data_IF_085997210342
#
_entry.id   IF_085997210342
#
_cell.length_a   1.000
_cell.length_b   1.000
_cell.length_c   1.000
_cell.angle_alpha   90.00
_cell.angle_beta   90.00
_cell.angle_gamma   90.00
#
_symmetry.space_group_name_H-M   'P 1'
#
loop_
_entity.id
_entity.type
_entity.pdbx_description
1 polymer ?
#
# COMPACT_ATOMS: atom_id res chain seq x y z
N UNK A 1 -10.22 -22.72 50.51
CA UNK A 1 -10.03 -21.70 49.02
C UNK A 1 -9.05 -21.45 48.25
N UNK A 2 -9.25 -21.97 47.21
CA UNK A 2 -8.25 -22.34 45.82
C UNK A 2 -8.50 -21.26 44.76
N UNK A 3 -8.05 -20.37 45.02
CA UNK A 3 -7.68 -19.57 43.65
C UNK A 3 -7.47 -19.72 42.34
N UNK A 4 -8.01 -19.73 41.14
CA UNK A 4 -7.81 -20.12 39.68
C UNK A 4 -6.82 -19.59 39.05
N UNK A 5 -5.81 -20.47 38.52
CA UNK A 5 -4.62 -19.61 38.02
C UNK A 5 -5.33 -19.05 36.66
N UNK A 6 -5.45 -17.77 36.36
CA UNK A 6 -5.61 -17.76 35.30
C UNK A 6 -4.38 -17.79 34.27
N UNK A 7 -4.02 -18.70 33.84
CA UNK A 7 -3.24 -18.64 32.57
C UNK A 7 -3.18 -18.21 31.52
N UNK A 8 -2.25 -17.14 31.12
CA UNK A 8 -2.25 -15.97 30.44
C UNK A 8 -2.07 -16.53 28.75
N UNK A 9 -2.63 -16.85 28.10
CA UNK A 9 -2.37 -16.98 26.36
C UNK A 9 -1.51 -16.16 25.93
N UNK A 10 -0.19 -16.02 26.24
CA UNK A 10 0.60 -15.35 25.00
C UNK A 10 0.38 -15.34 23.82
N UNK A 11 -0.46 -14.87 23.44
CA UNK A 11 -0.25 -14.72 21.94
C UNK A 11 0.81 -14.56 20.73
N UNK A 12 1.54 -15.56 20.31
CA UNK A 12 2.16 -15.29 19.85
C UNK A 12 2.55 -13.91 18.83
N UNK A 13 3.27 -12.96 19.24
CA UNK A 13 3.28 -11.67 18.04
C UNK A 13 4.12 -12.75 17.18
N UNK A 14 3.31 -12.77 15.94
CA UNK A 14 3.80 -12.87 14.52
C UNK A 14 4.70 -12.24 14.00
N UNK A 15 5.81 -12.96 13.25
CA UNK A 15 6.49 -12.64 12.38
C UNK A 15 6.01 -11.76 11.37
N UNK A 16 6.59 -10.22 11.30
CA UNK A 16 5.43 -9.41 10.08
C UNK A 16 5.96 -9.78 8.94
N UNK A 17 5.51 -9.21 7.78
CA UNK A 17 5.55 -9.73 6.63
C UNK A 17 6.87 -9.90 5.87
N UNK A 18 7.45 -10.51 5.36
CA UNK A 18 8.37 -10.40 4.96
C UNK A 18 9.31 -10.52 3.16
N UNK A 19 10.17 -9.91 2.94
CA UNK A 19 10.51 -10.20 1.44
C UNK A 19 11.82 -10.21 1.63
N UNK A 20 12.42 -11.39 0.46
CA UNK A 20 14.02 -11.89 0.27
C UNK A 20 14.76 -12.10 1.19
N UNK A 21 13.68 -12.80 2.43
CA UNK A 21 14.71 -12.18 3.97
C UNK A 21 14.51 -11.20 4.64
N UNK A 22 13.99 -9.93 3.86
CA UNK A 22 14.05 -8.48 4.91
C UNK A 22 12.66 -8.86 5.52
N UNK A 23 12.80 -8.27 6.82
CA UNK A 23 10.47 -7.48 7.27
C UNK A 23 10.82 -6.35 6.45
N UNK A 24 9.42 -6.69 6.16
CA UNK A 24 8.74 -5.65 5.98
C UNK A 24 8.21 -4.68 6.58
N UNK A 25 8.84 -3.70 7.51
CA UNK A 25 8.34 -3.45 8.15
C UNK A 25 8.15 -3.91 9.88
N UNK A 26 8.78 -3.04 10.87
CA UNK A 26 8.19 -3.47 12.35
C UNK A 26 7.40 -4.07 12.35
N UNK A 27 6.76 -5.47 13.77
CA UNK A 27 5.08 -5.41 13.72
C UNK A 27 4.00 -4.37 14.23
N UNK A 28 4.75 -2.90 15.30
CA UNK A 28 4.38 -2.26 15.33
C UNK A 28 4.17 -1.05 14.55
N UNK A 29 4.87 -0.87 13.34
CA UNK A 29 4.64 -0.49 12.34
C UNK A 29 3.40 0.04 11.70
N UNK A 30 2.27 1.15 11.34
CA UNK A 30 0.77 1.01 11.06
C UNK A 30 0.55 -0.09 9.66
N UNK A 31 1.38 0.08 8.75
CA UNK A 31 1.37 -1.24 7.79
C UNK A 31 1.04 -2.64 8.45
N UNK A 32 1.17 -2.76 9.35
CA UNK A 32 1.35 -4.32 10.08
C UNK A 32 0.62 -4.25 11.24
N UNK A 33 -0.04 -3.27 11.62
CA UNK A 33 -0.81 -3.16 12.64
C UNK A 33 -2.06 -3.94 12.43
N UNK A 34 -2.77 -4.58 13.30
CA UNK A 34 -4.05 -5.43 13.29
C UNK A 34 -4.99 -4.44 14.18
N UNK A 35 -6.15 -4.05 13.23
CA UNK A 35 -6.88 -2.59 13.27
C UNK A 35 -8.52 -3.22 13.16
N UNK A 36 -8.52 -4.44 13.20
CA UNK A 36 -9.55 -5.23 13.69
C UNK A 36 -10.97 -4.44 14.56
N UNK A 37 -9.96 -4.24 15.69
CA UNK A 37 -10.53 -3.38 16.85
C UNK A 37 -10.42 -1.93 17.09
N UNK A 38 -9.73 -1.40 16.42
CA UNK A 38 -9.50 -0.21 16.25
C UNK A 38 -10.96 0.65 16.44
N UNK A 39 -10.95 1.88 16.82
CA UNK A 39 -12.07 3.03 16.65
C UNK A 39 -12.69 3.10 15.63
N UNK A 40 -14.19 3.52 15.20
CA UNK A 40 -14.39 3.38 14.40
C UNK A 40 -14.09 5.23 14.36
N UNK A 41 -14.11 5.81 13.18
CA UNK A 41 -14.17 7.39 12.69
C UNK A 41 -15.39 8.16 12.78
N UNK A 42 -15.60 9.05 13.68
CA UNK A 42 -16.94 9.73 13.56
C UNK A 42 -17.35 10.35 12.15
N UNK A 43 -15.83 10.64 11.67
CA UNK A 43 -16.46 10.96 10.06
C UNK A 43 -16.47 9.66 9.15
N UNK A 44 -16.43 8.75 9.38
CA UNK A 44 -16.24 7.49 8.73
C UNK A 44 -16.95 7.25 7.62
N UNK A 45 -18.73 7.71 7.47
CA UNK A 45 -19.75 7.79 6.97
C UNK A 45 -19.70 8.74 5.63
N UNK A 46 -19.27 9.94 6.44
CA UNK A 46 -18.81 11.18 5.33
C UNK A 46 -17.70 10.62 3.92
N UNK A 47 -16.39 9.90 4.91
CA UNK A 47 -15.18 9.64 4.16
C UNK A 47 -15.96 8.73 2.88
N UNK A 48 -16.60 7.46 3.13
CA UNK A 48 -16.79 6.40 3.10
C UNK A 48 -17.92 6.98 1.11
N UNK A 49 -18.71 7.94 1.74
CA UNK A 49 -19.81 8.69 0.70
C UNK A 49 -19.06 9.34 -0.09
N UNK A 50 -17.83 9.96 0.28
CA UNK A 50 -17.38 11.43 -0.68
C UNK A 50 -16.47 10.07 -1.65
N UNK A 51 -15.80 9.20 -1.29
CA UNK A 51 -15.27 7.53 -2.26
C UNK A 51 -16.03 7.39 -2.88
N UNK A 52 -17.16 7.24 -2.54
CA UNK A 52 -18.09 6.53 -3.25
C UNK A 52 -18.99 7.48 -4.33
N UNK A 53 -18.48 9.14 -3.94
CA UNK A 53 -19.44 9.85 -4.58
C UNK A 53 -19.00 10.44 -6.35
N UNK A 54 -17.62 9.84 -6.67
CA UNK A 54 -16.99 9.89 -7.85
C UNK A 54 -16.07 8.39 -8.21
N UNK A 55 -15.77 8.49 -9.45
CA UNK A 55 -15.28 6.69 -9.94
C UNK A 55 -16.14 5.32 -9.51
N UNK A 56 -15.64 4.78 -9.11
CA UNK A 56 -16.96 3.41 -8.62
C UNK A 56 -17.17 3.45 -7.55
N UNK A 57 -17.97 2.62 -7.20
CA UNK A 57 -18.57 2.14 -6.13
C UNK A 57 -18.25 0.90 -5.08
N UNK A 58 -17.81 0.34 -5.92
CA UNK A 58 -17.41 -1.28 -5.73
C UNK A 58 -15.54 -1.51 -5.71
N UNK A 59 -15.21 -2.43 -4.68
CA UNK A 59 -14.17 -2.90 -4.46
C UNK A 59 -13.42 -3.48 -6.26
N UNK A 60 -12.39 -2.66 -6.71
CA UNK A 60 -11.35 -3.65 -7.97
C UNK A 60 -10.50 -4.08 -7.19
N UNK A 61 -9.46 -4.72 -8.06
CA UNK A 61 -7.98 -5.19 -7.86
C UNK A 61 -7.56 -4.23 -9.17
N UNK A 62 -6.20 -3.60 -9.08
CA UNK A 62 -5.31 -3.20 -10.38
C UNK A 62 -4.40 -3.73 -10.83
N UNK A 63 -4.62 -5.06 -10.67
CA UNK A 63 -3.29 -6.13 -11.18
C UNK A 63 -4.51 -7.61 -11.54
N UNK A 64 -3.83 -8.33 -11.94
CA UNK A 64 -4.35 -9.32 -12.63
C UNK A 64 -4.16 -9.43 -14.04
N UNK A 65 -5.22 -10.17 -15.23
CA UNK A 65 -4.90 -9.96 -16.66
C UNK A 65 -3.67 -11.08 -17.16
N UNK A 66 -3.44 -12.08 -16.42
CA UNK A 66 -2.23 -12.88 -16.72
C UNK A 66 -1.23 -12.06 -16.61
N UNK A 67 -0.94 -10.97 -15.77
CA UNK A 67 0.39 -10.14 -15.57
C UNK A 67 0.35 -9.01 -15.96
N UNK A 68 0.05 -8.58 -17.25
CA UNK A 68 -0.28 -7.67 -17.94
C UNK A 68 -0.51 -6.49 -16.55
N UNK A 69 -1.05 -6.23 -15.42
CA UNK A 69 -2.21 -5.40 -15.03
C UNK A 69 -0.82 -5.55 -13.56
N UNK A 70 -1.04 -4.46 -12.52
CA UNK A 70 -0.32 -4.52 -11.39
C UNK A 70 1.00 -4.02 -11.29
N UNK A 71 1.94 -4.08 -10.66
CA UNK A 71 3.07 -2.62 -10.35
C UNK A 71 4.14 -4.00 -10.26
N UNK A 72 5.14 -3.99 -11.05
CA UNK A 72 5.93 -5.17 -11.40
C UNK A 72 7.37 -5.01 -9.78
N UNK A 73 8.04 -5.00 -9.05
CA UNK A 73 8.81 -5.93 -8.49
C UNK A 73 9.94 -6.18 -8.55
N UNK A 74 11.27 -6.19 -7.92
CA UNK A 74 12.63 -7.22 -8.45
C UNK A 74 13.21 -7.09 -6.77
N UNK A 75 13.80 -7.86 -6.45
CA UNK A 75 14.42 -8.51 -5.31
C UNK A 75 16.23 -8.40 -5.93
N UNK A 76 16.69 -7.98 -5.41
CA UNK A 76 18.19 -7.74 -5.78
C UNK A 76 19.15 -7.92 -4.62
N UNK A 77 20.09 -8.68 -4.69
CA UNK A 77 21.29 -9.13 -3.99
C UNK A 77 21.90 -7.81 -3.42
N UNK A 78 22.71 -7.46 -2.46
CA UNK A 78 23.64 -6.48 -2.01
C UNK A 78 24.32 -6.21 -3.37
N UNK A 79 25.82 -7.17 -3.73
CA UNK A 79 26.23 -6.59 -4.52
C UNK A 79 25.53 -6.15 -5.91
N UNK A 80 24.29 -6.03 -6.14
CA UNK A 80 23.80 -5.59 -7.45
C UNK A 80 24.32 -4.05 -7.83
N UNK A 81 24.88 -4.20 -8.78
CA UNK A 81 25.52 -3.14 -9.47
C UNK A 81 24.54 -1.38 -9.50
N UNK A 82 24.94 -0.33 -8.95
CA UNK A 82 23.80 0.80 -8.63
C UNK A 82 24.08 1.81 -9.77
N UNK A 83 22.81 2.39 -10.37
CA UNK A 83 22.56 2.64 -11.80
C UNK A 83 22.69 4.57 -11.66
N UNK A 84 23.03 5.67 -12.01
CA UNK A 84 22.32 6.86 -11.84
C UNK A 84 20.91 7.06 -11.77
N UNK A 85 20.23 7.65 -11.47
CA UNK A 85 18.74 7.99 -11.12
C UNK A 85 18.76 9.84 -11.57
N UNK A 86 18.17 10.28 -12.13
CA UNK A 86 18.07 11.83 -12.74
C UNK A 86 16.60 12.06 -12.54
N UNK A 87 15.95 12.81 -11.47
CA UNK A 87 14.32 13.45 -11.03
C UNK A 87 14.36 14.99 -11.37
N UNK A 88 12.81 14.69 -12.42
CA UNK A 88 12.01 15.87 -13.13
C UNK A 88 11.01 16.61 -13.00
N UNK A 89 10.30 15.78 -11.94
CA UNK A 89 9.60 16.65 -11.29
C UNK A 89 9.61 16.88 -9.80
N UNK A 90 9.71 15.81 -8.70
CA UNK A 90 10.16 16.40 -7.73
C UNK A 90 11.90 16.18 -7.17
N UNK A 91 12.72 16.74 -7.57
CA UNK A 91 13.52 16.33 -7.65
C UNK A 91 14.42 16.80 -5.96
N UNK A 92 13.63 17.73 -5.24
CA UNK A 92 14.01 18.19 -3.86
C UNK A 92 13.63 17.41 -3.17
N UNK A 93 12.46 16.74 -3.40
CA UNK A 93 11.94 15.60 -2.38
C UNK A 93 12.17 13.99 -2.31
N UNK A 94 13.11 14.15 -3.75
CA UNK A 94 13.64 12.62 -3.84
C UNK A 94 14.66 12.29 -3.36
N UNK A 95 14.98 10.90 -3.05
CA UNK A 95 16.34 10.59 -2.38
C UNK A 95 17.17 10.27 -3.40
N UNK A 96 18.74 10.77 -3.33
CA UNK A 96 19.42 10.96 -4.50
C UNK A 96 19.89 9.61 -4.75
N UNK A 97 20.74 9.24 -5.95
CA UNK A 97 21.23 7.77 -6.39
C UNK A 97 22.55 8.03 -6.06
N UNK A 98 23.03 6.65 -6.25
CA UNK A 98 22.68 5.78 -7.60
C UNK A 98 21.88 4.74 -6.79
N UNK A 99 20.72 3.61 -7.62
CA UNK A 99 19.98 2.89 -7.37
C UNK A 99 20.50 1.37 -7.70
N UNK A 100 20.12 0.43 -6.84
CA UNK A 100 20.44 -0.62 -7.60
C UNK A 100 19.51 -1.72 -8.13
N UNK A 101 18.90 -0.83 -9.28
CA UNK A 101 18.38 -1.28 -10.32
C UNK A 101 18.93 -1.82 -11.71
N UNK A 102 18.94 -3.08 -11.75
CA UNK A 102 19.26 -4.08 -13.33
C UNK A 102 18.57 -4.01 -13.80
N UNK A 103 19.39 -3.86 -15.55
CA UNK A 103 18.87 -3.85 -16.65
C UNK A 103 17.20 -4.59 -16.58
N UNK A 104 16.86 -6.07 -16.22
CA UNK A 104 16.21 -6.78 -16.11
C UNK A 104 15.18 -6.22 -15.14
N UNK A 105 14.94 -5.02 -14.61
CA UNK A 105 14.14 -4.53 -13.80
C UNK A 105 12.67 -3.92 -14.67
N UNK A 106 11.51 -4.69 -14.79
CA UNK A 106 10.46 -4.37 -15.64
C UNK A 106 10.28 -2.54 -15.00
N UNK A 107 9.85 -1.48 -16.08
CA UNK A 107 8.72 -0.67 -15.67
C UNK A 107 7.66 -0.78 -16.09
N UNK A 108 6.84 -0.77 -14.98
CA UNK A 108 5.20 -0.23 -15.10
C UNK A 108 5.19 -0.08 -16.42
N UNK A 109 4.31 -0.27 -16.93
CA UNK A 109 3.00 0.18 -18.52
C UNK A 109 2.39 1.14 -17.74
N UNK A 110 1.96 2.54 -18.58
CA UNK A 110 1.36 3.74 -17.62
C UNK A 110 2.08 4.55 -16.79
N UNK A 111 1.98 4.79 -15.32
CA UNK A 111 2.79 5.38 -14.45
C UNK A 111 4.39 5.04 -14.76
N UNK A 112 4.89 4.25 -14.77
CA UNK A 112 6.49 4.33 -15.15
C UNK A 112 6.97 3.39 -13.60
N UNK A 113 6.06 2.94 -12.74
CA UNK A 113 6.60 2.38 -11.46
C UNK A 113 8.05 1.32 -11.37
N UNK A 114 8.92 1.48 -10.57
CA UNK A 114 10.06 0.30 -10.97
C UNK A 114 10.18 0.49 -9.25
N UNK A 115 10.19 -0.73 -8.83
CA UNK A 115 10.04 -1.11 -7.72
C UNK A 115 11.57 -2.05 -7.17
N UNK A 116 12.40 -1.77 -6.63
CA UNK A 116 13.38 -2.64 -6.13
C UNK A 116 13.74 -2.96 -4.61
N UNK A 117 13.98 -4.11 -4.17
CA UNK A 117 14.24 -4.59 -2.84
C UNK A 117 15.38 -5.58 -2.85
N UNK A 118 16.84 -4.71 -1.91
CA UNK A 118 17.80 -5.10 -2.07
C UNK A 118 18.32 -5.86 -0.57
N UNK A 119 18.21 -7.23 -0.99
CA UNK A 119 18.58 -8.20 0.15
C UNK A 119 20.29 -7.98 0.89
N UNK A 120 19.96 -7.95 1.84
CA UNK A 120 21.15 -8.00 3.15
C UNK A 120 21.22 -6.66 3.31
N UNK A 121 20.59 -5.22 2.83
CA UNK A 121 20.99 -4.12 3.42
C UNK A 121 18.93 -3.79 3.89
N UNK A 122 18.04 -4.80 3.50
CA UNK A 122 16.80 -4.58 3.58
C UNK A 122 16.09 -2.63 2.97
N UNK A 123 16.95 -2.65 2.08
CA UNK A 123 16.29 -1.25 2.03
C UNK A 123 15.52 -1.15 0.52
N UNK A 124 14.50 -0.73 0.59
CA UNK A 124 13.41 -0.64 -1.03
C UNK A 124 13.91 0.73 -1.65
N UNK A 125 13.30 0.50 -3.17
CA UNK A 125 14.36 1.47 -3.88
C UNK A 125 12.87 1.61 -4.95
N UNK A 126 12.08 2.54 -4.84
CA UNK A 126 10.97 3.24 -5.40
C UNK A 126 11.45 4.46 -6.53
N UNK A 127 10.79 4.24 -7.68
CA UNK A 127 11.13 5.41 -8.96
C UNK A 127 9.28 5.32 -9.39
N UNK A 128 8.89 6.75 -9.98
CA UNK A 128 7.77 6.94 -10.40
C UNK A 128 8.46 7.57 -11.96
N UNK A 129 7.60 7.35 -12.88
CA UNK A 129 7.88 8.38 -14.35
C UNK A 129 9.07 7.66 -14.71
N UNK A 130 9.88 6.18 -14.59
CA UNK A 130 10.70 5.59 -14.43
C UNK A 130 11.22 5.77 -16.60
N UNK A 131 12.16 6.20 -16.69
CA UNK A 131 12.18 5.81 -18.20
C UNK A 131 13.74 5.61 -18.27
N UNK A 132 14.46 4.68 -18.91
CA UNK A 132 15.66 3.98 -19.18
C UNK A 132 16.57 5.17 -20.17
N UNK A 133 17.68 5.63 -19.90
CA UNK A 133 18.23 6.90 -20.76
C UNK A 133 20.05 6.12 -20.40
N UNK A 134 20.39 5.96 -21.38
CA UNK A 134 21.97 5.70 -21.55
C UNK A 134 22.10 4.09 -20.53
N UNK A 135 23.03 4.48 -19.41
CA UNK A 135 23.16 3.67 -18.29
C UNK A 135 22.67 3.58 -16.78
N UNK A 136 21.82 4.64 -17.11
CA UNK A 136 21.02 4.90 -15.64
C UNK A 136 19.29 5.09 -16.24
N UNK A 137 18.53 5.81 -15.60
CA UNK A 137 17.53 6.14 -15.81
C UNK A 137 17.10 7.43 -15.24
N UNK A 138 15.66 8.15 -15.98
CA UNK A 138 15.16 9.35 -15.70
C UNK A 138 14.19 9.00 -15.19
N UNK A 139 13.34 9.71 -13.56
CA UNK A 139 12.27 9.49 -12.97
C UNK A 139 11.40 10.72 -12.90
N UNK A 140 10.23 10.57 -12.91
CA UNK A 140 9.54 11.81 -11.91
C UNK A 140 10.19 12.24 -10.85
N UNK A 141 9.97 11.37 -10.06
CA UNK A 141 10.47 11.55 -8.54
C UNK A 141 10.94 9.64 -8.01
N UNK A 142 11.55 9.76 -6.47
CA UNK A 142 12.10 8.61 -6.30
C UNK A 142 12.27 8.09 -4.68
N UNK A 143 11.78 7.00 -4.26
CA UNK A 143 12.47 7.24 -2.47
C UNK A 143 13.09 6.14 -1.70
N UNK A 144 13.97 5.91 -0.98
CA UNK A 144 14.38 4.95 -0.53
C UNK A 144 14.11 4.43 0.96
N UNK A 145 13.60 3.37 0.67
CA UNK A 145 12.54 3.63 2.70
C UNK A 145 13.95 1.80 3.25
N UNK A 146 13.71 2.26 4.10
CA UNK A 146 14.21 1.07 5.46
C UNK A 146 13.19 0.35 5.81
N UNK A 147 13.21 -0.84 5.37
CA UNK A 147 12.07 -1.99 5.46
C UNK A 147 12.43 -2.46 7.03
N UNK A 148 13.75 -2.63 7.20
CA UNK A 148 13.79 -2.65 9.04
C UNK A 148 13.67 -2.03 10.00
N UNK A 149 13.28 -0.78 9.41
CA UNK A 149 12.57 0.40 10.29
C UNK A 149 12.16 1.24 10.61
N UNK A 150 11.07 0.82 9.06
CA UNK A 150 9.44 1.63 8.45
C UNK A 150 9.94 3.20 8.81
N UNK A 151 11.05 4.18 8.96
CA UNK A 151 10.62 5.50 8.84
C UNK A 151 10.08 6.42 8.47
N UNK A 152 9.35 7.16 8.48
CA UNK A 152 8.28 7.75 7.98
C UNK A 152 9.71 9.10 6.72
N UNK A 153 9.51 8.93 5.52
CA UNK A 153 9.73 10.12 4.52
C UNK A 153 9.64 11.65 5.51
N UNK A 154 10.83 12.81 5.03
CA UNK A 154 10.39 14.20 5.95
C UNK A 154 8.84 14.82 5.64
N UNK A 155 7.85 15.50 6.69
CA UNK A 155 7.13 16.07 6.47
C UNK A 155 6.96 16.81 4.98
N UNK A 156 5.48 16.95 4.01
CA UNK A 156 5.41 17.37 2.82
C UNK A 156 6.63 16.78 1.64
N UNK A 157 6.59 15.41 1.76
CA UNK A 157 8.01 14.53 0.91
C UNK A 157 6.77 13.70 -0.15
N UNK A 158 6.56 13.70 -0.86
CA UNK A 158 5.95 12.52 -2.02
C UNK A 158 7.04 11.64 -1.54
N UNK A 159 6.59 10.46 -2.31
CA UNK A 159 7.27 9.41 -3.16
C UNK A 159 7.59 8.94 -4.23
N UNK A 160 7.36 7.79 -4.16
CA UNK A 160 7.06 7.26 -5.69
C UNK A 160 5.61 7.00 -6.00
N UNK A 161 4.91 7.06 -4.81
CA UNK A 161 3.49 7.16 -4.42
C UNK A 161 3.40 8.75 -4.13
N UNK A 162 2.20 9.36 -4.84
CA UNK A 162 1.37 10.25 -4.41
C UNK A 162 1.45 11.12 -2.73
N UNK A 163 1.02 9.95 -1.96
CA UNK A 163 0.85 10.24 -0.35
C UNK A 163 2.02 10.04 -0.06
N UNK A 164 3.46 10.62 -0.65
CA UNK A 164 4.68 9.98 0.26
C UNK A 164 5.25 8.63 1.18
N UNK A 165 4.13 8.01 0.64
CA UNK A 165 4.10 6.09 0.91
C UNK A 165 5.19 5.43 0.25
N UNK A 166 5.40 4.24 0.83
CA UNK A 166 5.92 3.56 0.28
C UNK A 166 4.84 2.39 -0.62
N UNK A 167 5.41 1.98 -2.23
CA UNK A 167 4.23 1.47 -2.77
C UNK A 167 4.40 -0.24 -2.12
N UNK A 168 5.26 -1.11 -2.15
CA UNK A 168 5.71 -2.18 -2.14
C UNK A 168 5.20 -3.03 -1.02
N UNK A 169 5.16 -2.15 0.37
CA UNK A 169 4.79 -2.86 1.66
C UNK A 169 2.73 -2.81 1.03
N UNK A 170 2.54 -2.09 0.60
CA UNK A 170 0.90 -1.99 0.38
C UNK A 170 0.45 -3.06 -1.06
N UNK A 171 1.02 -3.25 -1.67
CA UNK A 171 0.69 -4.06 -2.90
C UNK A 171 0.27 -5.33 -1.89
N UNK A 172 -1.08 -6.07 -2.60
CA UNK A 172 -1.67 -7.64 -2.51
C UNK A 172 -1.01 -8.22 -3.26
N UNK A 173 0.15 -9.29 -2.69
CA UNK A 173 1.31 -10.12 -3.51
C UNK A 173 1.36 -11.44 -3.73
N UNK A 174 1.14 -11.85 -4.41
CA UNK A 174 0.86 -13.05 -5.25
C UNK A 174 0.97 -14.39 -4.30
N UNK A 175 2.50 -14.09 -3.76
CA UNK A 175 2.69 -15.29 -2.80
C UNK A 175 2.36 -15.30 -1.52
N UNK A 176 2.15 -14.19 -0.96
CA UNK A 176 1.15 -14.17 0.38
C UNK A 176 -0.13 -14.74 0.14
N UNK A 177 -0.78 -14.19 -0.87
CA UNK A 177 -2.06 -14.73 -1.27
C UNK A 177 -2.39 -16.50 -1.37
N UNK A 178 -0.90 -16.84 -1.88
CA UNK A 178 -0.46 -18.16 -2.31
C UNK A 178 -0.18 -19.19 -1.08
N UNK A 179 0.30 -18.26 0.06
CA UNK A 179 0.58 -18.87 1.25
C UNK A 179 -0.98 -18.51 2.04
N UNK A 180 -2.10 -17.88 1.67
CA UNK A 180 -3.03 -18.23 2.73
C UNK A 180 -3.14 -16.93 3.46
N UNK A 181 -2.18 -15.92 3.40
CA UNK A 181 -2.72 -15.01 4.26
C UNK A 181 -1.73 -13.59 3.66
N UNK A 182 -2.29 -12.83 4.32
CA UNK A 182 -2.01 -11.41 3.75
C UNK A 182 -1.65 -10.70 5.11
N UNK A 183 -0.64 -10.38 5.40
CA UNK A 183 -0.36 -9.56 7.39
C UNK A 183 -0.09 -8.16 7.27
N UNK A 184 -0.53 -7.60 6.53
CA UNK A 184 -0.19 -5.95 6.36
C UNK A 184 -1.45 -5.20 5.97
N UNK A 185 -1.57 -4.18 5.98
CA UNK A 185 -2.45 -3.14 4.87
C UNK A 185 -1.98 -3.38 3.64
N UNK A 186 -3.13 -2.72 2.79
CA UNK A 186 -3.16 -2.99 1.36
C UNK A 186 -3.09 -1.20 0.66
N UNK A 187 -2.96 -0.70 0.02
CA UNK A 187 -2.94 0.50 -0.84
C UNK A 187 -3.89 0.66 -1.76
N UNK A 188 -4.87 1.42 -1.25
CA UNK A 188 -6.03 1.67 -2.69
C UNK A 188 -5.97 3.72 -3.01
N UNK A 189 -6.76 4.13 -4.10
CA UNK A 189 -6.92 4.89 -5.08
C UNK A 189 -8.21 5.45 -4.76
N UNK A 190 -8.63 6.67 -4.33
CA UNK A 190 -9.34 7.12 -4.60
C UNK A 190 -9.58 8.55 -5.63
N UNK A 191 -10.89 9.18 -6.25
CA UNK A 191 -10.78 9.85 -7.21
C UNK A 191 -10.54 11.21 -6.91
N UNK A 192 -10.33 11.82 -6.04
CA UNK A 192 -10.84 13.08 -5.24
C UNK A 192 -10.01 12.90 -3.86
N UNK A 193 -8.95 13.78 -3.47
CA UNK A 193 -8.32 13.94 -1.89
C UNK A 193 -8.36 15.31 -1.71
N UNK A 194 -8.48 15.47 -0.17
CA UNK A 194 -8.37 16.74 0.20
C UNK A 194 -7.12 17.47 0.29
N UNK A 195 -6.92 18.71 0.38
CA UNK A 195 -5.49 19.01 0.96
C UNK A 195 -5.37 18.50 2.02
N UNK A 196 -4.51 17.40 2.53
CA UNK A 196 -3.93 17.84 4.09
C UNK A 196 -3.92 16.00 4.17
N UNK A 197 -2.87 15.06 4.93
CA UNK A 197 -2.97 14.01 5.05
C UNK A 197 -2.67 13.40 6.38
N UNK A 198 -2.75 12.20 6.87
CA UNK A 198 -3.17 12.20 7.84
C UNK A 198 -1.71 10.20 7.97
N UNK A 199 -0.59 10.61 8.96
CA UNK A 199 0.58 9.87 9.07
C UNK A 199 0.21 8.40 8.69
N UNK A 200 0.75 6.87 8.16
CA UNK A 200 1.61 7.36 7.75
C UNK A 200 2.43 7.80 6.41
N UNK A 201 1.21 8.68 5.75
CA UNK A 201 1.01 9.11 4.79
C UNK A 201 1.99 10.84 5.36
N UNK A 202 2.91 11.25 4.29
CA UNK A 202 3.98 12.70 4.40
C UNK A 202 3.99 13.60 2.97
N UNK A 203 2.83 13.71 2.67
CA UNK A 203 2.00 14.50 1.51
C UNK A 203 1.02 14.41 1.16
N UNK A 204 0.35 15.21 0.82
CA UNK A 204 -0.78 15.88 0.02
C UNK A 204 -0.71 15.56 -1.80
N UNK A 205 -2.09 14.87 -2.08
CA UNK A 205 -1.78 14.36 -3.51
C UNK A 205 -2.98 15.73 -4.48
N UNK A 206 -3.15 16.79 -3.39
CA UNK A 206 -4.48 17.58 -4.26
C UNK A 206 -4.66 19.06 -3.56
N UNK A 207 -4.97 20.25 -4.17
CA UNK A 207 -4.69 21.54 -3.66
C UNK A 207 -6.20 21.42 -2.91
N UNK A 208 -7.03 20.93 -3.20
CA UNK A 208 -9.10 20.81 -2.76
C UNK A 208 -8.91 21.14 -1.11
N UNK A 209 -9.21 22.25 -1.06
CA UNK A 209 -9.89 22.75 0.44
C UNK A 209 -11.18 22.32 0.70
N UNK A 210 -11.70 21.08 0.51
CA UNK A 210 -12.43 20.47 1.01
C UNK A 210 -12.77 19.46 1.75
N UNK A 211 -12.79 19.68 3.44
CA UNK A 211 -12.77 18.99 4.66
C UNK A 211 -13.21 17.35 4.26
N UNK A 212 -14.63 17.54 3.63
CA UNK A 212 -15.28 16.11 3.42
C UNK A 212 -14.80 15.24 2.46
N UNK A 213 -13.55 15.35 1.65
CA UNK A 213 -12.71 14.42 0.98
C UNK A 213 -11.83 14.18 1.60
N UNK A 214 -11.38 12.74 0.83
CA UNK A 214 -10.28 11.80 2.02
C UNK A 214 -9.14 12.20 2.36
N UNK A 215 -8.60 12.61 3.51
CA UNK A 215 -7.31 12.49 3.46
C UNK A 215 -6.15 11.75 2.69
N UNK A 216 -5.09 12.13 2.10
CA UNK A 216 -3.52 11.10 1.91
C UNK A 216 -3.90 9.95 3.29
N UNK A 217 -3.51 8.75 2.87
CA UNK A 217 -3.13 8.30 4.56
C UNK A 217 -4.11 7.74 5.29
N UNK A 218 -5.00 8.31 4.54
CA UNK A 218 -6.83 7.96 5.58
C UNK A 218 -6.66 6.18 5.92
N UNK A 219 -7.14 5.58 6.80
CA UNK A 219 -7.12 4.33 6.89
C UNK A 219 -8.58 3.61 6.78
N UNK A 220 -9.13 2.83 5.88
CA UNK A 220 -10.59 1.94 5.96
C UNK A 220 -9.92 0.53 6.70
N UNK A 221 -10.97 -0.25 6.67
CA UNK A 221 -11.32 -1.27 6.96
C UNK A 221 -12.75 -2.09 6.41
N UNK A 222 -12.44 -3.39 5.84
CA UNK A 222 -13.63 -4.25 5.45
C UNK A 222 -14.53 -3.82 6.96
N UNK A 223 -16.06 -4.16 7.20
CA UNK A 223 -16.67 -3.83 8.91
C UNK A 223 -16.58 -4.94 9.33
N UNK A 224 -16.39 -5.98 10.03
CA UNK A 224 -16.01 -6.71 10.92
C UNK A 224 -17.33 -7.70 11.19
N UNK A 225 -18.58 -7.31 10.75
CA UNK A 225 -19.90 -7.71 10.52
C UNK A 225 -20.19 -8.36 8.62
N UNK A 226 -19.29 -7.67 7.69
CA UNK A 226 -19.49 -8.07 6.09
C UNK A 226 -19.26 -9.58 6.48
N UNK A 227 -19.96 -10.27 5.56
CA UNK A 227 -20.09 -11.50 5.50
C UNK A 227 -19.31 -12.02 4.41
N UNK A 228 -18.72 -13.14 4.72
CA UNK A 228 -17.25 -13.77 3.70
C UNK A 228 -17.73 -15.03 3.30
N UNK A 229 -18.89 -15.40 3.56
CA UNK A 229 -18.87 -16.83 3.55
C UNK A 229 -18.93 -17.17 2.39
N UNK A 230 -19.43 -16.41 1.32
CA UNK A 230 -19.55 -16.51 -0.41
C UNK A 230 -18.37 -15.87 -1.40
N UNK A 231 -17.32 -15.92 -0.41
CA UNK A 231 -16.24 -15.81 -1.21
C UNK A 231 -15.06 -16.58 -0.96
N UNK A 232 -14.06 -16.73 -1.68
CA UNK A 232 -13.49 -18.27 -2.60
C UNK A 232 -11.83 -17.51 -2.70
N UNK A 233 -11.25 -18.41 -2.85
CA UNK A 233 -9.89 -18.14 -3.22
C UNK A 233 -8.92 -17.13 -3.12
N UNK A 234 -8.54 -16.19 -3.89
CA UNK A 234 -7.90 -15.21 -4.09
C UNK A 234 -8.32 -14.28 -3.35
N UNK A 235 -9.81 -14.03 -3.43
CA UNK A 235 -10.56 -12.73 -2.98
C UNK A 235 -10.69 -12.71 -1.39
N UNK A 236 -10.83 -14.43 -1.04
CA UNK A 236 -11.27 -14.59 0.43
C UNK A 236 -9.89 -13.84 1.15
N UNK A 237 -8.80 -14.36 1.00
CA UNK A 237 -7.75 -13.72 1.24
C UNK A 237 -7.27 -11.98 1.52
N UNK A 238 -7.52 -11.86 0.37
CA UNK A 238 -7.80 -10.31 0.32
C UNK A 238 -8.54 -9.69 1.27
N UNK A 239 -9.91 -9.90 0.98
CA UNK A 239 -10.80 -9.75 2.01
C UNK A 239 -10.48 -9.68 3.50
N UNK A 240 -10.30 -10.68 4.00
CA UNK A 240 -9.89 -11.41 5.28
C UNK A 240 -8.71 -10.19 5.80
N UNK A 241 -7.81 -9.93 4.77
CA UNK A 241 -7.22 -8.83 5.43
C UNK A 241 -7.42 -7.34 5.32
N UNK A 242 -8.48 -7.18 4.40
CA UNK A 242 -8.92 -5.97 4.51
C UNK A 242 -9.86 -6.05 5.92
N UNK A 243 -10.46 -6.83 6.63
CA UNK A 243 -10.89 -6.63 7.59
C UNK A 243 -10.04 -6.44 8.67
N UNK A 244 -8.84 -7.40 9.16
CA UNK A 244 -7.74 -7.33 9.78
C UNK A 244 -6.60 -5.94 9.66
N UNK A 245 -5.85 -5.74 9.03
CA UNK A 245 -5.53 -4.77 8.22
C UNK A 245 -5.90 -3.23 7.35
N UNK A 246 -6.83 -3.56 7.18
CA UNK A 246 -7.44 -2.37 5.87
C UNK A 246 -6.71 -2.14 5.04
N UNK A 247 -6.98 -1.02 4.30
CA UNK A 247 -6.60 -0.10 3.75
C UNK A 247 -6.03 1.74 3.87
N UNK A 248 -4.87 1.96 3.14
CA UNK A 248 -4.73 3.21 3.48
C UNK A 248 -4.80 4.04 1.78
N UNK A 249 -5.80 5.18 1.73
CA UNK A 249 -5.78 6.17 0.56
C UNK A 249 -4.36 6.41 -0.05
N UNK A 250 -3.87 6.36 -1.06
CA UNK A 250 -2.23 5.99 -1.29
C UNK A 250 -2.20 7.01 -2.47
N UNK A 251 -2.72 7.33 -3.55
CA UNK A 251 -3.14 8.00 -4.07
C UNK A 251 -4.23 8.57 -4.99
N UNK A 252 -4.29 9.47 -5.66
CA UNK A 252 -5.69 9.81 -6.40
C UNK A 252 -5.66 8.97 -7.97
N UNK A 253 -6.76 8.29 -8.18
CA UNK A 253 -6.94 6.98 -9.48
C UNK A 253 -8.88 7.15 -9.15
N UNK A 254 -8.81 6.34 -10.05
CA UNK A 254 -10.26 5.26 -9.73
C UNK A 254 -10.65 4.80 -7.92
N UNK A 255 -11.80 5.53 -7.49
CA UNK A 255 -12.08 5.31 -6.44
C UNK A 255 -11.91 3.67 -6.38
N UNK A 256 -11.87 2.94 -4.91
CA UNK A 256 -11.73 1.69 -4.32
C UNK A 256 -11.36 0.75 -4.87
N UNK A 257 -9.82 1.41 -6.24
CA UNK A 257 -9.08 0.30 -6.71
C UNK A 257 -7.93 -0.36 -5.57
N UNK A 258 -7.68 -1.35 -5.34
CA UNK A 258 -6.69 -1.77 -4.68
C UNK A 258 -5.57 -2.08 -5.89
N UNK A 259 -4.26 -1.91 -5.00
CA UNK A 259 -2.58 -2.32 -5.58
C UNK A 259 -2.57 -3.35 -5.50
N UNK A 260 -1.92 -4.28 -6.53
CA UNK A 260 -1.31 -5.41 -6.39
C UNK A 260 -0.30 -5.29 -7.18
N UNK A 261 0.76 -6.72 -6.98
CA UNK A 261 1.33 -6.91 -7.71
C UNK A 261 1.07 -7.63 -9.11
N UNK A 262 2.52 -7.17 -10.30
CA UNK A 262 2.29 -7.73 -11.57
C UNK A 262 2.56 -9.46 -11.53
N UNK A 263 1.67 -10.23 -11.31
CA UNK A 263 1.94 -11.71 -11.57
C UNK A 263 1.08 -12.51 -12.31
N UNK A 264 1.43 -13.66 -12.87
CA UNK A 264 0.78 -14.27 -14.25
C UNK A 264 -0.32 -14.92 -13.66
N UNK A 265 -0.30 -15.53 -12.24
CA UNK A 265 -0.55 -16.42 -11.47
C UNK A 265 -1.88 -15.92 -10.85
N UNK A 266 -2.27 -14.82 -11.11
CA UNK A 266 -3.36 -13.98 -10.56
C UNK A 266 -4.82 -14.95 -11.46
N UNK A 267 -6.17 -14.96 -10.54
CA UNK A 267 -6.83 -15.67 -11.37
C UNK A 267 -7.87 -14.36 -11.45
N UNK A 268 -8.38 -14.08 -12.50
CA UNK A 268 -8.92 -12.90 -12.61
C UNK A 268 -10.76 -13.05 -12.28
N UNK A 269 -11.06 -14.10 -12.31
CA UNK A 269 -12.61 -15.27 -12.12
C UNK A 269 -12.31 -15.19 -10.57
N UNK A 270 -11.44 -15.43 -10.23
CA UNK A 270 -10.99 -14.79 -8.36
C UNK A 270 -11.09 -13.52 -7.81
N UNK A 271 -10.38 -12.98 -8.66
CA UNK A 271 -10.65 -11.30 -8.27
C UNK A 271 -11.28 -10.92 -8.65
N UNK A 272 -12.63 -11.28 -9.83
CA UNK A 272 -14.15 -10.35 -10.06
C UNK A 272 -15.12 -10.54 -8.96
N UNK A 273 -14.43 -10.94 -7.80
CA UNK A 273 -15.63 -11.53 -6.61
C UNK A 273 -15.34 -10.40 -5.93
N UNK A 274 -14.28 -9.48 -5.93
CA UNK A 274 -14.07 -8.15 -5.07
C UNK A 274 -15.02 -6.90 -5.41
N UNK A 275 -15.51 -7.51 -6.90
CA UNK A 275 -16.32 -6.34 -7.75
C UNK A 275 -17.90 -6.25 -6.85
N UNK A 276 -17.63 -7.29 -6.36
CA UNK A 276 -19.28 -7.39 -5.54
C UNK A 276 -19.42 -6.63 -3.99
N UNK A 277 -18.44 -6.33 -3.84
CA UNK A 277 -18.45 -5.73 -2.39
C UNK A 277 -17.96 -4.03 -2.37
N UNK A 278 -19.56 -3.46 -2.19
CA UNK A 278 -19.45 -2.33 -2.07
C UNK A 278 -18.96 -1.31 -1.02
N UNK A 279 -18.56 -0.58 -1.31
CA UNK A 279 -17.87 0.61 -0.75
C UNK A 279 -18.45 1.43 0.52
N UNK A 280 -19.60 1.35 0.79
CA UNK A 280 -20.65 0.95 2.45
C UNK A 280 -20.02 -0.30 2.71
N UNK A 281 -19.95 -1.27 2.59
CA UNK A 281 -18.92 -2.66 3.57
C UNK A 281 -17.46 -1.81 4.15
N UNK A 282 -17.58 -0.68 3.53
CA UNK A 282 -16.12 0.01 4.62
C UNK A 282 -16.38 0.49 5.63
N UNK A 283 -15.72 1.21 6.53
CA UNK A 283 -15.37 2.01 7.25
C UNK A 283 -14.11 2.64 7.65
N UNK A 284 -13.78 4.09 7.96
CA UNK A 284 -12.78 4.61 8.25
C UNK A 284 -12.43 4.37 9.51
N UNK A 285 -11.61 4.14 9.86
CA UNK A 285 -10.71 3.81 10.81
C UNK A 285 -10.25 5.17 12.18
N UNK A 286 -10.34 5.91 13.61
CA UNK A 286 -10.18 6.84 13.79
C UNK A 286 -8.37 7.12 13.78
N UNK A 287 -7.90 8.02 13.01
CA UNK A 287 -5.94 8.09 13.08
C UNK A 287 -5.89 9.17 13.13
N UNK A 288 -6.88 10.15 13.77
CA UNK A 288 -6.22 11.42 13.68
C UNK A 288 -6.92 12.71 12.85
N UNK A 289 -6.42 13.72 13.24
CA UNK A 289 -6.87 15.13 12.16
C UNK A 289 -6.16 15.30 10.84
N UNK A 290 -6.17 15.50 9.82
CA UNK A 290 -5.65 15.83 8.78
C UNK A 290 -4.32 16.57 8.73
N UNK A 291 -2.98 16.90 9.07
CA UNK A 291 -1.82 17.51 8.39
C UNK A 291 -1.89 18.42 7.80
N UNK A 292 -2.08 19.53 7.29
CA UNK A 292 -2.08 20.57 6.24
C UNK A 292 -1.28 21.50 6.42
N UNK A 293 -0.30 21.80 5.29
CA UNK A 293 0.39 22.82 5.56
C UNK A 293 0.19 23.98 3.93
#
# INVERSE_FOLDING_TARGET
MVAPLLAAVAVAAGTGPTLGGCPVFPPDNPWNQDISSAPVSPQSDADVNAISARGDRFLHADFGGGGQYGIPYKIVNRTQPKVPVRFTESPGESDRGPYPIPRTARIEPGDGHVLVAQRGTCKLYELYGARRRGRGLVAGSGAVFDLGTGALRPEGWTSADAAGLPILPGLARYDEVAAGAIDHALRFTVSDSQRGYIHPATHEASDADDPNLPPMGLRLRLKAGYDLSGFHGQALVILTALKRYGMFVADNGTSWYITGSADRRWDDDDLDQLKTVPGSAFEAVDTGEPIRH
#
